data_IF_598272671409
#
_entry.id   IF_598272671409
#
_cell.length_a   1.000
_cell.length_b   1.000
_cell.length_c   1.000
_cell.angle_alpha   90.00
_cell.angle_beta   90.00
_cell.angle_gamma   90.00
#
_symmetry.space_group_name_H-M   'P 1'
#
loop_
_entity.id
_entity.type
_entity.pdbx_description
1 polymer ?
#
# COMPACT_ATOMS: atom_id res chain seq x y z
N UNK A 1 -1.64 3.85 37.66
CA UNK A 1 -0.80 2.71 37.00
C UNK A 1 -1.27 2.30 35.85
N UNK A 2 -1.06 3.37 34.49
CA UNK A 2 -1.58 3.24 33.26
C UNK A 2 -1.31 2.03 32.88
N UNK A 3 -2.66 1.19 32.02
CA UNK A 3 -2.59 0.03 31.82
C UNK A 3 -1.31 0.18 30.04
N UNK A 4 -0.67 -0.76 30.00
CA UNK A 4 0.00 -0.73 28.56
C UNK A 4 -0.97 -1.64 27.95
N UNK A 5 -2.12 -0.94 27.51
CA UNK A 5 -2.62 -1.92 26.55
C UNK A 5 -1.38 -2.59 25.64
N UNK A 6 -1.46 -3.76 26.07
CA UNK A 6 -0.33 -5.06 24.68
C UNK A 6 -1.41 -4.81 23.74
N UNK A 7 -0.99 -4.57 22.56
CA UNK A 7 -1.60 -4.48 21.53
C UNK A 7 -0.94 -6.20 21.30
N UNK A 8 -1.59 -7.29 21.04
CA UNK A 8 -1.41 -8.14 20.12
C UNK A 8 -0.64 -8.06 19.27
N UNK A 9 0.68 -8.22 18.85
CA UNK A 9 1.34 -7.90 17.59
C UNK A 9 0.33 -8.74 16.50
N UNK A 10 -0.16 -7.64 16.21
CA UNK A 10 -0.98 -8.41 14.89
C UNK A 10 0.58 -8.49 13.80
N UNK A 11 0.91 -9.69 13.30
CA UNK A 11 1.79 -9.96 12.73
C UNK A 11 1.62 -9.57 11.00
N UNK A 12 1.08 -8.37 10.44
CA UNK A 12 0.73 -7.84 9.79
C UNK A 12 0.97 -6.77 9.60
N UNK A 13 1.03 -6.15 8.35
CA UNK A 13 1.41 -4.99 7.94
C UNK A 13 0.74 -4.11 6.51
N UNK A 14 -0.29 -2.97 7.02
CA UNK A 14 -1.29 -2.35 6.48
C UNK A 14 -0.59 -1.51 4.99
N UNK A 15 -0.95 -1.56 4.24
CA UNK A 15 -0.55 -1.43 2.91
C UNK A 15 -1.93 -0.52 2.46
N UNK A 16 -1.57 0.42 0.96
CA UNK A 16 -2.10 1.03 0.32
C UNK A 16 -1.79 1.11 -1.42
N UNK A 17 -1.87 0.87 -2.24
CA UNK A 17 -1.43 1.41 -3.71
C UNK A 17 -2.53 2.47 -3.85
N UNK A 18 -2.28 4.02 -4.56
CA UNK A 18 -3.17 5.13 -4.46
C UNK A 18 -2.86 5.37 -5.73
N UNK A 19 -3.75 6.66 -6.58
CA UNK A 19 -3.45 7.28 -7.44
C UNK A 19 -3.48 8.71 -7.01
N UNK A 20 -2.22 9.35 -7.73
CA UNK A 20 -2.22 10.96 -7.16
C UNK A 20 -3.92 11.22 -8.29
N UNK A 21 -4.70 12.45 -7.53
CA UNK A 21 -5.64 13.41 -7.70
C UNK A 21 -4.62 14.57 -9.31
N UNK A 22 -3.61 14.75 -9.15
CA UNK A 22 -3.06 15.91 -9.61
C UNK A 22 -2.32 15.41 -11.19
N UNK A 23 -1.82 16.63 -11.76
CA UNK A 23 -1.55 16.87 -13.00
C UNK A 23 -1.07 15.55 -13.96
N UNK A 24 0.03 14.87 -12.87
CA UNK A 24 0.73 13.48 -13.11
C UNK A 24 -0.21 12.37 -13.09
N UNK A 25 -0.84 12.48 -12.35
CA UNK A 25 -1.78 11.35 -12.05
C UNK A 25 -1.41 9.83 -11.59
N UNK A 26 0.13 9.71 -11.06
CA UNK A 26 0.98 8.49 -11.07
C UNK A 26 0.22 7.63 -9.70
N UNK A 27 0.73 6.20 -10.28
CA UNK A 27 0.46 5.30 -8.98
C UNK A 27 1.15 5.49 -7.69
N UNK A 28 0.91 5.71 -6.85
CA UNK A 28 2.31 5.06 -5.56
C UNK A 28 1.70 4.35 -4.53
N UNK A 29 2.55 3.68 -3.35
CA UNK A 29 2.40 2.78 -2.64
C UNK A 29 2.59 3.26 -1.40
N UNK A 30 2.05 2.95 -0.02
CA UNK A 30 2.68 3.28 1.38
C UNK A 30 2.33 2.34 1.94
N UNK A 31 3.51 1.77 3.03
CA UNK A 31 3.16 0.96 4.13
C UNK A 31 3.32 1.88 5.22
N UNK A 32 1.90 1.66 5.66
CA UNK A 32 1.93 2.59 6.73
C UNK A 32 2.35 2.14 8.50
N UNK A 33 2.61 1.16 8.61
CA UNK A 33 2.85 0.28 10.03
C UNK A 33 4.63 0.59 9.64
N UNK A 34 5.22 0.55 8.55
CA UNK A 34 6.62 0.80 8.58
C UNK A 34 6.97 2.65 8.27
N UNK A 35 6.27 3.39 8.35
CA UNK A 35 6.14 4.70 8.32
C UNK A 35 6.83 5.44 10.04
N UNK A 36 8.13 5.70 9.94
CA UNK A 36 8.66 6.51 11.05
C UNK A 36 8.20 7.77 11.00
N UNK A 37 7.91 8.48 13.07
CA UNK A 37 7.23 9.35 12.89
C UNK A 37 7.23 10.82 12.26
N UNK A 38 8.63 11.06 11.76
CA UNK A 38 8.76 12.18 10.86
C UNK A 38 8.20 12.65 9.94
N UNK A 39 8.17 11.39 8.50
CA UNK A 39 7.38 11.14 7.33
C UNK A 39 5.63 10.81 7.70
N UNK A 40 5.42 9.89 8.52
CA UNK A 40 4.36 9.59 8.83
C UNK A 40 3.15 10.04 8.19
N UNK A 41 2.70 11.21 9.20
CA UNK A 41 1.90 12.54 8.92
C UNK A 41 1.47 13.33 6.99
N UNK A 42 2.97 12.77 6.49
CA UNK A 42 3.17 13.66 5.52
C UNK A 42 2.47 12.30 4.60
N UNK A 43 3.03 11.37 4.52
CA UNK A 43 2.30 9.84 3.81
C UNK A 43 0.80 9.30 3.96
N UNK A 44 0.66 9.50 4.69
CA UNK A 44 -0.76 9.67 5.50
C UNK A 44 -1.31 10.79 4.51
N UNK A 45 -1.27 12.32 4.70
CA UNK A 45 -1.88 13.20 3.98
C UNK A 45 -1.89 12.96 2.31
N UNK A 46 -0.70 12.08 1.80
CA UNK A 46 -0.37 11.97 0.66
C UNK A 46 -1.45 10.97 -0.31
N UNK A 47 -1.35 9.50 0.81
CA UNK A 47 -2.48 8.95 0.05
C UNK A 47 -3.65 9.41 0.11
N UNK A 48 -4.24 10.08 1.08
CA UNK A 48 -5.39 10.56 1.48
C UNK A 48 -6.12 11.28 1.03
N UNK A 49 -5.06 12.54 0.02
CA UNK A 49 -5.57 12.65 -1.05
C UNK A 49 -5.98 12.58 -2.57
N UNK A 50 -4.90 11.27 -2.37
CA UNK A 50 -4.98 10.01 -3.80
C UNK A 50 -6.33 9.42 -3.86
N UNK A 51 -6.43 8.87 -4.58
CA UNK A 51 -7.77 7.63 -5.01
C UNK A 51 -7.27 6.29 -4.69
N UNK A 52 -7.51 5.74 -3.86
CA UNK A 52 -7.06 4.06 -3.68
C UNK A 52 -7.32 3.22 -4.89
N UNK A 53 -6.58 2.48 -5.14
CA UNK A 53 -6.37 1.56 -6.02
C UNK A 53 -6.54 0.01 -5.56
N UNK A 54 -5.81 -0.48 -4.28
CA UNK A 54 -5.87 -1.32 -3.55
C UNK A 54 -5.51 -1.30 -2.25
N UNK A 55 -5.76 -1.67 -1.50
CA UNK A 55 -5.36 -1.55 -0.26
C UNK A 55 -5.82 -2.77 1.07
N UNK A 56 -4.56 -3.44 1.80
CA UNK A 56 -5.37 -4.60 2.71
C UNK A 56 -3.92 -4.96 3.99
N UNK A 57 -3.63 -5.69 4.08
CA UNK A 57 -2.54 -6.23 5.19
C UNK A 57 -1.73 -7.74 4.50
N UNK A 58 -0.68 -7.25 4.49
CA UNK A 58 0.78 -8.82 4.54
C UNK A 58 1.11 -9.15 5.44
N UNK A 59 1.65 -10.66 5.50
CA UNK A 59 2.74 -11.04 6.43
C UNK A 59 3.35 -10.06 7.00
N UNK A 60 3.97 -10.06 8.21
CA UNK A 60 5.28 -9.38 8.50
C UNK A 60 6.38 -10.65 7.92
N UNK A 61 5.88 -12.12 8.16
CA UNK A 61 7.03 -12.73 7.62
C UNK A 61 7.36 -12.47 6.15
N UNK A 62 6.45 -12.01 5.46
CA UNK A 62 6.82 -11.53 3.83
C UNK A 62 6.55 -10.66 3.54
N UNK A 63 6.28 -9.37 4.19
CA UNK A 63 6.27 -8.36 3.84
C UNK A 63 7.50 -7.42 3.08
N UNK A 64 8.60 -8.20 2.91
CA UNK A 64 9.70 -7.48 1.88
C UNK A 64 9.53 -8.09 0.41
N UNK A 65 8.89 -9.29 0.26
CA UNK A 65 8.23 -10.14 -1.19
C UNK A 65 7.33 -8.89 -1.09
N UNK A 66 5.92 -8.92 -0.78
CA UNK A 66 5.00 -8.41 -0.79
C UNK A 66 4.75 -7.13 -1.41
N UNK A 67 6.72 -6.00 -0.39
CA UNK A 67 6.73 -4.90 -0.84
C UNK A 67 7.46 -4.86 -2.51
N UNK A 68 7.85 -6.43 -2.51
CA UNK A 68 8.58 -6.03 -4.34
C UNK A 68 7.42 -6.20 -4.95
N UNK A 69 6.60 -7.05 -4.89
CA UNK A 69 5.22 -7.09 -5.56
C UNK A 69 4.57 -6.00 -5.58
N UNK A 70 3.87 -5.44 -5.01
CA UNK A 70 3.44 -4.36 -4.70
C UNK A 70 4.46 -2.92 -5.71
N UNK A 71 5.67 -2.89 -5.33
CA UNK A 71 6.70 -2.27 -6.12
C UNK A 71 6.40 -2.06 -8.01
N UNK A 72 6.28 -3.38 -8.21
CA UNK A 72 6.40 -4.12 -9.66
C UNK A 72 4.67 -3.97 -10.03
N UNK A 73 4.13 -4.20 -9.65
CA UNK A 73 2.61 -3.38 -9.73
C UNK A 73 2.16 -1.90 -10.08
N UNK A 74 3.01 -1.04 -9.22
CA UNK A 74 3.15 0.15 -9.15
C UNK A 74 3.87 0.55 -10.55
N UNK A 75 5.35 0.24 -10.76
CA UNK A 75 5.96 0.39 -11.61
C UNK A 75 5.30 0.00 -12.95
N UNK A 76 4.58 -1.04 -13.16
CA UNK A 76 3.75 -1.46 -14.21
C UNK A 76 2.39 -0.57 -14.60
N UNK A 77 1.86 0.03 -13.51
CA UNK A 77 0.83 0.91 -13.61
C UNK A 77 1.36 2.26 -14.29
N UNK A 78 2.29 2.49 -13.73
CA UNK A 78 3.23 3.84 -14.09
C UNK A 78 3.63 3.90 -15.20
N UNK A 79 3.58 2.99 -15.70
CA UNK A 79 4.36 2.38 -17.93
C UNK A 79 3.23 2.33 -18.20
N UNK A 80 2.32 2.36 -17.80
CA UNK A 80 0.72 2.64 -18.77
C UNK A 80 0.77 4.30 -19.46
N UNK A 81 -0.21 4.24 -20.56
CA UNK A 81 -0.71 5.29 -20.94
C UNK A 81 -1.22 5.99 -19.79
N UNK A 82 -1.58 7.02 -19.95
CA UNK A 82 -1.98 8.11 -18.11
C UNK A 82 -3.30 7.31 -18.68
N UNK A 83 -3.91 7.74 -19.86
CA UNK A 83 -5.62 7.92 -19.68
C UNK A 83 -6.18 6.97 -19.79
N UNK A 84 -5.27 5.67 -20.00
CA UNK A 84 -6.03 4.25 -19.66
C UNK A 84 -5.16 3.60 -18.54
N UNK A 85 -4.16 4.08 -17.71
CA UNK A 85 -3.86 3.44 -17.02
C UNK A 85 -4.73 2.90 -15.66
N UNK A 86 -4.54 1.54 -15.49
CA UNK A 86 -5.54 0.90 -14.53
C UNK A 86 -5.40 -0.41 -14.58
N UNK A 87 -5.53 -1.22 -13.05
CA UNK A 87 -5.53 -2.35 -13.17
C UNK A 87 -6.29 -3.15 -12.26
N UNK A 88 -7.16 -4.20 -12.99
CA UNK A 88 -8.48 -4.32 -12.29
C UNK A 88 -8.19 -5.23 -10.78
N UNK A 89 -9.07 -4.92 -10.09
CA UNK A 89 -8.68 -5.23 -8.31
C UNK A 89 -8.48 -6.64 -8.49
N UNK A 90 -9.10 -7.51 -9.21
CA UNK A 90 -9.17 -8.79 -9.11
C UNK A 90 -7.28 -9.58 -9.45
N UNK A 91 -7.20 -8.64 -10.03
CA UNK A 91 -5.51 -9.14 -10.75
C UNK A 91 -4.60 -8.54 -10.00
N UNK A 92 -4.95 -7.34 -9.04
CA UNK A 92 -3.69 -7.26 -8.04
C UNK A 92 -3.85 -7.80 -6.69
N UNK A 93 -5.20 -8.32 -6.34
CA UNK A 93 -5.61 -9.46 -4.96
C UNK A 93 -4.73 -10.66 -5.95
N UNK A 94 -4.96 -11.37 -7.21
CA UNK A 94 -4.55 -12.56 -7.54
C UNK A 94 -2.93 -12.51 -7.39
N UNK A 95 -1.80 -11.21 -7.94
CA UNK A 95 -0.60 -11.22 -7.52
C UNK A 95 -0.18 -10.92 -6.14
N UNK A 96 -1.18 -10.59 -5.36
CA UNK A 96 -0.73 -10.33 -3.74
C UNK A 96 -1.22 -11.52 -3.62
N UNK A 97 -2.17 -12.39 -3.77
CA UNK A 97 -2.75 -13.22 -2.78
C UNK A 97 -2.00 -14.10 -1.47
N UNK A 98 -0.96 -14.71 -2.48
CA UNK A 98 -0.12 -15.30 -1.25
C UNK A 98 0.48 -14.39 -0.35
N UNK A 99 0.62 -12.91 -0.39
CA UNK A 99 1.03 -12.26 0.86
C UNK A 99 -0.10 -12.19 1.62
N UNK A 100 -1.35 -11.78 1.18
CA UNK A 100 -2.33 -11.06 2.06
C UNK A 100 -3.39 -11.55 3.17
N UNK A 101 -2.99 -11.03 3.71
CA UNK A 101 -4.04 -11.64 5.50
C UNK A 101 -5.43 -11.10 5.50
N UNK A 102 -6.01 -11.78 6.61
CA UNK A 102 -7.49 -10.77 6.79
C UNK A 102 -7.42 -9.85 7.98
#
# INVERSE_FOLDING_TARGET
MVAKVSHASDNKTMFEIYRESDYNRAFHFVFFTDLDEHNRGKEIARAAAGETVFHGFVGDDRKEAARAEVAAIVDELNAMDEDTAGMPEAEIQRRLGQFLVP
#
